data_IF_708326024863
#
_entry.id   IF_708326024863
#
_cell.length_a   1.000
_cell.length_b   1.000
_cell.length_c   1.000
_cell.angle_alpha   90.00
_cell.angle_beta   90.00
_cell.angle_gamma   90.00
#
_symmetry.space_group_name_H-M   'P 1'
#
loop_
_entity.id
_entity.type
_entity.pdbx_description
1 polymer ?
#
# COMPACT_ATOMS: atom_id res chain seq x y z
N UNK A 1 -6.97 53.77 78.39
CA UNK A 1 -6.65 52.19 78.67
C UNK A 1 -6.88 51.95 76.70
N UNK A 2 -5.28 51.27 76.50
CA UNK A 2 -5.64 50.99 74.99
C UNK A 2 -6.31 49.48 74.86
N UNK A 3 -6.67 49.26 73.94
CA UNK A 3 -7.18 48.17 73.49
C UNK A 3 -6.64 47.90 71.66
N UNK A 4 -5.57 46.73 71.89
CA UNK A 4 -4.66 46.74 70.80
C UNK A 4 -5.16 45.41 70.08
N UNK A 5 -6.02 46.10 68.47
CA UNK A 5 -6.49 44.40 67.95
C UNK A 5 -5.15 44.23 67.20
N UNK A 6 -5.08 42.89 67.10
CA UNK A 6 -3.93 42.12 66.59
C UNK A 6 -4.73 41.44 65.04
N UNK A 7 -4.56 42.47 64.00
CA UNK A 7 -5.06 41.51 62.82
C UNK A 7 -3.94 40.68 62.28
N UNK A 8 -4.36 39.06 62.68
CA UNK A 8 -4.04 38.05 61.81
C UNK A 8 -4.02 37.76 60.24
N UNK A 9 -2.75 38.52 59.83
CA UNK A 9 -2.97 38.68 58.20
C UNK A 9 -2.22 37.37 57.50
N UNK A 10 -3.81 36.55 57.34
CA UNK A 10 -3.37 35.14 56.68
C UNK A 10 -2.81 35.17 55.44
N UNK A 11 -1.66 34.88 55.52
CA UNK A 11 -0.71 34.88 53.46
C UNK A 11 -1.44 33.43 53.30
N UNK A 12 -2.47 33.61 52.34
CA UNK A 12 -2.64 32.69 51.59
C UNK A 12 -1.58 32.77 49.92
N UNK A 13 -0.64 31.72 50.29
CA UNK A 13 0.15 31.79 49.18
C UNK A 13 -0.81 31.33 47.66
N UNK A 14 -1.13 31.97 46.68
CA UNK A 14 -1.38 31.22 45.88
C UNK A 14 -0.13 31.12 44.84
N UNK A 15 0.24 29.70 45.33
CA UNK A 15 0.84 29.02 43.90
C UNK A 15 0.41 28.97 42.53
N UNK A 16 0.68 30.39 41.79
CA UNK A 16 0.01 30.32 40.42
C UNK A 16 1.41 29.05 40.13
N UNK A 17 0.53 28.18 39.39
CA UNK A 17 1.30 27.03 38.74
C UNK A 17 1.11 27.50 37.38
N UNK A 18 1.95 28.81 37.08
CA UNK A 18 2.12 29.06 35.66
C UNK A 18 2.66 27.97 34.96
N UNK A 19 1.54 27.10 33.99
CA UNK A 19 1.95 26.30 33.09
C UNK A 19 2.66 27.41 31.99
N UNK A 20 3.83 27.07 31.42
CA UNK A 20 4.80 27.83 30.51
C UNK A 20 3.79 28.05 29.47
N UNK A 21 3.04 29.43 29.07
CA UNK A 21 1.93 29.79 27.89
C UNK A 21 3.67 28.78 26.34
N UNK A 22 4.57 28.24 26.41
CA UNK A 22 5.38 27.98 25.68
C UNK A 22 4.87 26.41 25.36
N UNK A 23 4.03 25.55 25.72
CA UNK A 23 3.74 24.34 25.33
C UNK A 23 2.71 24.33 25.11
N UNK A 24 2.25 25.64 23.96
CA UNK A 24 1.28 25.14 22.79
C UNK A 24 2.30 25.05 22.13
N UNK A 25 2.60 23.92 21.63
CA UNK A 25 3.14 23.81 20.10
C UNK A 25 2.66 24.43 19.25
N UNK A 26 3.11 25.46 18.79
CA UNK A 26 2.43 25.83 17.30
C UNK A 26 3.01 25.16 16.36
N UNK A 27 2.08 23.86 15.85
CA UNK A 27 2.59 22.93 14.69
C UNK A 27 3.34 23.70 13.45
N UNK A 28 4.14 23.42 13.08
CA UNK A 28 4.81 23.91 11.75
C UNK A 28 4.25 23.46 10.92
N UNK A 29 3.95 24.47 9.54
CA UNK A 29 3.41 25.00 8.31
C UNK A 29 3.71 22.72 7.83
N UNK A 30 4.80 21.95 7.56
CA UNK A 30 4.86 21.02 7.31
C UNK A 30 4.11 19.86 8.60
N UNK A 31 4.25 20.04 9.26
CA UNK A 31 3.52 19.15 10.67
C UNK A 31 1.44 19.32 10.54
N UNK A 32 1.46 20.67 10.03
CA UNK A 32 0.06 20.96 9.59
C UNK A 32 -0.35 19.78 7.99
N UNK A 33 0.71 20.19 7.37
CA UNK A 33 0.58 19.78 5.59
C UNK A 33 0.38 18.00 6.00
N UNK A 34 1.18 17.37 6.63
CA UNK A 34 1.07 16.30 6.82
C UNK A 34 -0.09 15.66 7.61
N UNK A 35 -0.52 16.33 8.59
CA UNK A 35 -1.84 15.94 9.29
C UNK A 35 -2.78 16.04 8.57
N UNK A 36 -2.61 16.49 7.36
CA UNK A 36 -3.91 17.23 6.61
C UNK A 36 -3.97 15.84 5.49
N UNK A 37 -2.45 15.85 5.47
CA UNK A 37 -2.29 14.30 4.27
C UNK A 37 -2.79 13.46 4.86
N UNK A 38 -2.13 12.95 5.87
CA UNK A 38 -3.00 11.88 7.22
C UNK A 38 -4.28 11.17 6.96
N UNK A 39 -5.11 12.17 7.69
CA UNK A 39 -6.76 12.46 7.24
C UNK A 39 -6.98 12.35 6.19
N UNK A 40 -6.70 12.99 4.88
CA UNK A 40 -6.95 12.74 3.92
C UNK A 40 -6.96 11.06 3.32
N UNK A 41 -5.35 10.44 2.99
CA UNK A 41 -5.23 9.16 3.18
C UNK A 41 -6.06 8.13 3.98
N UNK A 42 -5.75 8.18 5.11
CA UNK A 42 -7.09 7.35 5.74
C UNK A 42 -8.41 7.69 5.53
N UNK A 43 -8.98 8.44 5.54
CA UNK A 43 -10.59 8.64 5.16
C UNK A 43 -10.55 7.81 3.80
N UNK A 44 -9.84 7.96 2.36
CA UNK A 44 -9.60 7.30 1.38
C UNK A 44 -9.63 5.69 1.49
N UNK A 45 -8.35 5.38 2.47
CA UNK A 45 -8.18 3.79 2.64
C UNK A 45 -9.44 3.40 3.05
N UNK A 46 -10.08 4.15 4.52
CA UNK A 46 -11.79 3.19 4.87
C UNK A 46 -13.20 3.66 3.83
N UNK A 47 -12.53 4.40 3.07
CA UNK A 47 -13.65 4.57 2.05
C UNK A 47 -13.63 2.81 1.09
N UNK A 48 -12.63 2.41 0.54
CA UNK A 48 -12.13 1.94 -0.36
C UNK A 48 -12.41 0.89 0.52
N UNK A 49 -11.68 0.20 2.01
CA UNK A 49 -11.93 -0.74 2.49
C UNK A 49 -13.57 -1.07 2.71
N UNK A 50 -14.27 0.08 2.77
CA UNK A 50 -15.84 -0.06 3.40
C UNK A 50 -16.63 -0.42 1.49
N UNK A 51 -15.86 0.54 0.78
CA UNK A 51 -16.68 -0.02 -0.99
C UNK A 51 -16.78 -0.77 -1.23
N UNK A 52 -15.41 -1.49 -1.22
CA UNK A 52 -15.49 -3.05 -1.61
C UNK A 52 -15.07 -4.11 -0.99
N UNK A 53 -15.68 -4.03 0.25
CA UNK A 53 -15.92 -4.95 1.22
C UNK A 53 -13.78 -5.73 1.67
N UNK A 54 -12.74 -5.06 1.71
CA UNK A 54 -11.57 -5.78 1.78
C UNK A 54 -11.46 -6.27 2.92
N UNK A 55 -12.15 -5.60 4.41
CA UNK A 55 -11.56 -6.03 5.82
C UNK A 55 -12.81 -6.47 6.00
N UNK A 56 -13.10 -7.51 6.53
CA UNK A 56 -14.05 -8.40 7.75
C UNK A 56 -13.84 -8.60 8.99
N UNK A 57 -14.73 -8.80 10.08
CA UNK A 57 -13.97 -9.54 11.29
C UNK A 57 -13.84 -10.85 11.26
N UNK A 58 -12.63 -11.22 11.86
CA UNK A 58 -11.93 -12.46 11.85
C UNK A 58 -10.98 -12.49 10.91
N UNK A 59 -10.72 -11.41 9.96
CA UNK A 59 -9.72 -11.67 9.00
C UNK A 59 -7.72 -11.68 9.59
N UNK A 60 -7.51 -12.56 8.75
CA UNK A 60 -5.79 -12.24 9.21
C UNK A 60 -6.01 -12.17 7.60
N UNK A 61 -4.64 -10.93 7.47
CA UNK A 61 -4.41 -10.29 6.21
C UNK A 61 -2.59 -10.29 6.22
N UNK A 62 -2.40 -10.97 5.00
CA UNK A 62 -0.32 -10.86 4.91
C UNK A 62 -0.02 -9.96 4.22
N UNK A 63 0.88 -8.51 4.53
CA UNK A 63 0.75 -7.49 3.25
C UNK A 63 2.24 -7.90 2.93
N UNK A 64 2.52 -7.91 1.70
CA UNK A 64 3.31 -7.92 0.79
C UNK A 64 3.82 -6.51 0.93
N UNK A 65 5.40 -6.54 1.78
CA UNK A 65 6.02 -5.19 2.10
C UNK A 65 7.39 -5.08 1.17
N UNK A 66 7.26 -4.79 0.35
CA UNK A 66 8.45 -4.25 -1.04
C UNK A 66 9.78 -3.24 -0.21
N UNK A 67 9.86 -2.77 0.38
CA UNK A 67 10.27 -1.74 0.88
C UNK A 67 9.70 -0.65 0.43
N UNK A 68 9.19 -0.16 -0.53
CA UNK A 68 8.66 0.94 -1.40
C UNK A 68 7.84 1.56 -0.43
N UNK A 69 7.59 2.85 -1.06
CA UNK A 69 6.88 3.87 -0.37
C UNK A 69 5.14 3.53 -0.05
N UNK A 70 5.08 2.65 -1.34
CA UNK A 70 3.37 2.38 -1.26
C UNK A 70 3.05 1.43 -0.53
N UNK A 71 4.01 -0.11 -0.28
CA UNK A 71 3.98 -0.97 0.59
C UNK A 71 4.61 -0.54 1.97
N UNK A 72 4.87 0.61 2.37
CA UNK A 72 4.89 1.47 4.03
C UNK A 72 3.89 2.15 4.03
N UNK A 73 3.36 2.37 2.93
CA UNK A 73 1.88 3.38 3.21
C UNK A 73 1.07 2.15 3.84
N UNK A 74 1.02 1.06 2.97
CA UNK A 74 0.00 -0.04 3.42
C UNK A 74 0.07 -0.24 4.78
N UNK A 75 1.19 -1.11 5.04
CA UNK A 75 1.59 -1.31 6.14
C UNK A 75 0.95 -0.25 7.71
N UNK A 76 1.27 1.06 7.07
CA UNK A 76 1.10 1.80 8.70
C UNK A 76 -0.42 1.97 8.45
N UNK A 77 -0.82 2.37 7.21
CA UNK A 77 -2.32 2.02 7.66
C UNK A 77 -3.34 0.81 8.02
N UNK A 78 -3.49 -0.26 7.10
CA UNK A 78 -3.46 -1.75 7.74
C UNK A 78 -3.40 -1.58 9.17
N UNK A 79 -1.76 -1.28 9.95
CA UNK A 79 -1.66 -1.73 10.71
C UNK A 79 -1.90 -0.20 11.63
N UNK A 80 -2.23 0.64 11.73
CA UNK A 80 -3.21 1.67 12.11
C UNK A 80 -4.93 0.68 12.23
N UNK A 81 -5.33 0.53 11.52
CA UNK A 81 -6.89 0.19 11.21
C UNK A 81 -6.95 -1.36 11.80
N UNK A 82 -6.05 -1.83 12.11
CA UNK A 82 -5.96 -3.23 12.85
C UNK A 82 -6.01 -2.87 14.73
N UNK A 83 -5.51 -1.78 15.16
CA UNK A 83 -5.69 -1.00 16.63
C UNK A 83 -7.14 -1.04 16.90
N UNK A 84 -7.95 -0.40 15.72
CA UNK A 84 -9.72 0.15 16.01
C UNK A 84 -10.47 -1.58 16.25
N UNK A 85 -11.24 -1.52 17.29
CA UNK A 85 -11.77 -2.36 17.72
C UNK A 85 -12.61 -2.87 16.74
N UNK A 86 -13.67 -2.55 15.79
CA UNK A 86 -14.85 -2.82 15.05
C UNK A 86 -13.85 -2.11 13.65
N UNK A 87 -13.74 -3.36 12.25
CA UNK A 87 -13.56 -4.72 12.63
C UNK A 87 -12.48 -5.39 13.27
N UNK A 88 -12.55 -6.78 14.06
CA UNK A 88 -11.42 -7.26 14.70
C UNK A 88 -10.77 -8.32 13.75
N UNK A 89 -9.55 -7.47 13.32
CA UNK A 89 -8.49 -8.52 12.38
C UNK A 89 -7.32 -8.46 12.68
N UNK A 90 -6.66 -9.08 12.15
CA UNK A 90 -5.02 -9.29 12.16
C UNK A 90 -4.54 -8.96 10.96
N UNK A 91 -3.10 -8.42 11.51
CA UNK A 91 -2.09 -8.30 10.16
C UNK A 91 -0.59 -8.94 10.85
N UNK A 92 0.22 -9.16 9.29
CA UNK A 92 1.38 -9.60 9.34
C UNK A 92 1.98 -9.18 8.02
N UNK A 93 3.08 -8.51 8.16
CA UNK A 93 4.07 -8.02 6.96
C UNK A 93 4.57 -9.01 6.28
N UNK A 94 5.26 -9.29 5.43
CA UNK A 94 6.48 -10.46 4.54
C UNK A 94 7.17 -9.42 3.46
N UNK A 95 8.47 -9.58 3.63
CA UNK A 95 9.81 -9.04 3.17
C UNK A 95 10.05 -10.21 2.69
N UNK A 96 9.66 -10.31 0.85
CA UNK A 96 10.78 -11.50 -0.08
C UNK A 96 11.66 -10.97 -0.20
N UNK A 97 13.07 -11.60 -0.03
CA UNK A 97 14.02 -11.50 -1.01
C UNK A 97 14.30 -12.63 -1.58
N UNK A 98 15.00 -12.11 -3.40
CA UNK A 98 15.28 -13.07 -4.13
C UNK A 98 16.61 -13.07 -3.91
N UNK A 99 17.60 -14.59 -3.24
CA UNK A 99 18.43 -14.62 -3.39
C UNK A 99 19.79 -14.22 -4.36
N UNK A 100 19.39 -14.64 -5.78
CA UNK A 100 20.02 -14.06 -6.96
C UNK A 100 20.01 -12.71 -7.22
N UNK A 101 19.55 -11.54 -6.56
CA UNK A 101 19.41 -9.99 -6.69
C UNK A 101 19.42 -9.62 -5.29
N UNK A 102 20.44 -8.84 -5.79
CA UNK A 102 21.50 -8.04 -4.94
C UNK A 102 20.16 -6.80 -4.79
N UNK A 103 18.92 -6.88 -4.30
CA UNK A 103 18.06 -6.27 -3.43
C UNK A 103 19.19 -5.97 -1.70
N UNK A 104 19.24 -4.61 -1.77
CA UNK A 104 19.47 -3.52 -0.31
C UNK A 104 18.14 -3.42 0.44
N UNK A 105 18.07 -4.21 1.31
CA UNK A 105 16.72 -3.91 1.63
C UNK A 105 17.44 -3.38 2.84
N UNK A 106 16.91 -2.49 3.29
CA UNK A 106 17.46 -1.84 4.89
C UNK A 106 16.56 -2.75 5.74
N UNK A 107 16.95 -3.73 6.24
CA UNK A 107 16.02 -5.07 7.14
C UNK A 107 15.81 -4.26 8.41
N UNK A 108 16.90 -3.69 9.19
CA UNK A 108 16.22 -2.75 9.97
C UNK A 108 15.44 -1.85 10.17
N UNK A 109 15.69 -0.92 9.30
CA UNK A 109 14.37 -0.19 9.07
C UNK A 109 13.07 -0.89 8.58
N UNK A 110 12.77 -1.57 8.12
CA UNK A 110 12.07 -2.35 7.88
C UNK A 110 10.98 -2.92 8.82
N UNK A 111 12.01 -3.42 9.70
CA UNK A 111 11.87 -4.18 11.46
C UNK A 111 11.06 -2.61 12.32
N UNK A 112 12.10 -2.19 12.54
CA UNK A 112 12.15 -0.95 13.29
C UNK A 112 10.26 0.23 13.10
N UNK A 113 10.06 0.12 11.01
CA UNK A 113 9.07 0.80 10.80
C UNK A 113 7.82 0.05 11.32
N UNK A 114 8.10 -1.75 10.79
CA UNK A 114 6.81 -2.38 11.23
C UNK A 114 6.52 -2.54 12.59
N UNK A 115 7.69 -2.57 13.93
CA UNK A 115 7.23 -2.49 15.27
C UNK A 115 7.06 -0.79 15.97
N UNK A 116 6.70 -0.06 14.96
CA UNK A 116 5.97 1.49 15.29
C UNK A 116 4.66 1.25 15.36
N UNK A 117 4.52 0.48 14.38
CA UNK A 117 3.00 0.66 13.71
C UNK A 117 2.16 -1.16 14.16
N UNK A 118 3.17 -1.58 15.15
CA UNK A 118 2.33 -2.97 15.75
C UNK A 118 2.12 -3.80 14.55
N UNK A 119 2.58 -3.76 13.57
CA UNK A 119 2.81 -5.16 12.62
C UNK A 119 3.92 -5.95 12.59
N UNK A 120 3.82 -7.72 13.08
CA UNK A 120 4.50 -8.12 12.78
C UNK A 120 5.32 -8.35 11.64
N UNK A 121 6.61 -8.70 11.37
CA UNK A 121 7.11 -9.00 10.07
C UNK A 121 8.39 -10.30 9.90
N UNK A 122 8.00 -10.83 8.89
CA UNK A 122 8.59 -12.10 8.45
C UNK A 122 9.27 -11.47 7.34
N UNK A 123 10.47 -12.02 7.50
CA UNK A 123 11.63 -11.87 6.22
C UNK A 123 11.46 -13.40 5.77
N UNK A 124 10.96 -13.67 3.89
CA UNK A 124 11.42 -14.86 3.52
C UNK A 124 11.88 -14.80 2.28
N UNK A 125 13.16 -15.39 2.73
CA UNK A 125 14.08 -15.87 1.53
C UNK A 125 13.37 -17.09 0.09
N UNK A 126 14.09 -16.37 -1.00
CA UNK A 126 13.48 -17.27 -1.74
C UNK A 126 14.38 -17.38 -3.22
N UNK A 127 14.97 -18.54 -3.91
CA UNK A 127 15.46 -18.58 -4.79
C UNK A 127 14.88 -18.95 -6.21
N UNK A 128 15.30 -18.76 -7.03
CA UNK A 128 15.19 -19.11 -8.48
C UNK A 128 15.53 -20.08 -9.05
N UNK A 129 14.61 -21.48 -8.76
CA UNK A 129 15.68 -22.61 -9.12
C UNK A 129 15.76 -22.84 -10.72
N UNK A 130 16.83 -23.66 -10.13
CA UNK A 130 16.76 -24.46 -11.75
C UNK A 130 15.97 -25.08 -12.45
N UNK A 131 15.32 -25.23 -11.77
CA UNK A 131 13.96 -26.42 -12.59
C UNK A 131 12.99 -25.28 -13.70
N UNK A 132 13.45 -23.52 -13.20
CA UNK A 132 12.94 -22.86 -14.20
C UNK A 132 13.37 -22.76 -15.76
N UNK A 133 14.14 -23.96 -16.09
CA UNK A 133 14.37 -23.96 -17.96
C UNK A 133 13.73 -25.53 -18.01
N UNK A 134 13.09 -25.93 -17.03
CA UNK A 134 12.64 -27.11 -18.07
C UNK A 134 11.53 -27.75 -17.52
N UNK A 135 10.50 -27.28 -16.56
CA UNK A 135 8.74 -27.45 -16.26
C UNK A 135 8.14 -27.10 -16.98
N UNK A 136 7.87 -27.97 -17.75
CA UNK A 136 6.45 -27.32 -18.44
C UNK A 136 5.23 -27.90 -17.62
N UNK A 137 4.90 -26.59 -17.05
CA UNK A 137 3.17 -26.59 -16.58
C UNK A 137 1.88 -27.34 -17.21
N UNK A 138 1.71 -28.66 -16.86
CA UNK A 138 0.99 -29.23 -17.31
C UNK A 138 -0.64 -28.21 -17.00
N UNK A 139 -0.91 -27.72 -18.24
CA UNK A 139 -2.53 -26.53 -17.91
C UNK A 139 -2.32 -25.56 -19.24
N UNK A 140 -1.33 -25.30 -19.39
CA UNK A 140 -2.00 -24.38 -20.81
C UNK A 140 -1.45 -25.22 -22.15
N UNK A 141 -2.86 -25.57 -22.62
CA UNK A 141 -3.01 -26.01 -24.69
C UNK A 141 -2.27 -24.98 -25.10
N UNK A 142 -1.22 -24.42 -25.42
CA UNK A 142 -0.83 -24.16 -26.72
C UNK A 142 0.99 -24.47 -27.33
N UNK A 143 1.11 -25.22 -27.92
CA UNK A 143 2.28 -25.66 -28.56
C UNK A 143 2.90 -24.22 -29.14
N UNK A 144 3.87 -23.19 -28.24
CA UNK A 144 4.35 -21.86 -29.17
C UNK A 144 5.73 -22.03 -28.46
N UNK A 145 6.92 -22.41 -29.64
CA UNK A 145 8.38 -22.74 -29.27
C UNK A 145 8.88 -21.81 -27.74
N UNK A 146 9.79 -23.13 -27.09
CA UNK A 146 10.19 -22.48 -25.40
C UNK A 146 11.23 -21.00 -25.95
N UNK A 147 9.90 -20.03 -25.47
CA UNK A 147 10.56 -18.44 -25.51
C UNK A 147 11.52 -18.83 -23.68
N UNK A 148 12.46 -18.52 -24.00
CA UNK A 148 13.29 -18.07 -22.83
C UNK A 148 12.51 -17.32 -21.67
N UNK A 149 12.36 -17.41 -20.52
CA UNK A 149 10.89 -16.51 -20.06
C UNK A 149 12.26 -15.63 -19.31
N UNK A 150 11.52 -14.03 -19.27
CA UNK A 150 12.28 -13.09 -19.36
C UNK A 150 12.65 -12.73 -18.25
N UNK A 151 13.95 -12.97 -17.52
CA UNK A 151 14.05 -13.03 -15.78
C UNK A 151 13.65 -12.13 -14.97
N UNK A 152 12.75 -11.24 -15.64
CA UNK A 152 11.32 -10.17 -14.90
C UNK A 152 10.36 -11.38 -14.49
N UNK A 153 9.88 -12.35 -15.26
CA UNK A 153 8.91 -12.56 -15.15
C UNK A 153 9.10 -14.04 -14.15
N UNK A 154 10.00 -14.46 -13.99
CA UNK A 154 10.61 -15.55 -13.20
C UNK A 154 10.68 -15.11 -11.76
N UNK A 155 11.37 -13.82 -11.23
CA UNK A 155 11.29 -12.69 -10.22
C UNK A 155 10.43 -12.66 -9.45
N UNK A 156 8.99 -12.27 -10.51
CA UNK A 156 7.89 -11.92 -9.97
C UNK A 156 6.96 -13.16 -9.34
N UNK A 157 7.12 -14.17 -10.69
CA UNK A 157 6.40 -15.61 -10.01
C UNK A 157 6.81 -15.73 -8.52
N UNK A 158 8.44 -16.58 -8.53
CA UNK A 158 8.47 -16.95 -7.73
C UNK A 158 8.67 -15.79 -6.21
N UNK A 159 8.47 -14.04 -6.33
CA UNK A 159 7.78 -13.59 -4.68
C UNK A 159 6.49 -13.68 -4.84
N UNK A 160 5.61 -13.99 -5.64
CA UNK A 160 4.48 -14.49 -5.48
C UNK A 160 4.10 -15.64 -4.99
N UNK A 161 4.92 -16.66 -5.60
CA UNK A 161 4.54 -17.90 -4.51
C UNK A 161 4.65 -17.77 -3.50
N UNK A 162 5.97 -17.18 -3.18
CA UNK A 162 6.43 -17.04 -1.53
C UNK A 162 5.44 -16.82 -0.70
N UNK A 163 4.83 -15.52 -1.39
CA UNK A 163 3.50 -14.50 -0.65
C UNK A 163 2.44 -15.56 -0.64
N UNK A 164 2.00 -16.76 -1.46
CA UNK A 164 0.78 -17.58 -1.13
C UNK A 164 1.47 -18.04 0.00
N UNK A 165 2.57 -18.91 -0.15
CA UNK A 165 3.20 -20.09 0.51
C UNK A 165 3.06 -19.36 2.21
N UNK A 166 3.60 -18.10 2.48
CA UNK A 166 3.14 -17.72 3.63
C UNK A 166 2.23 -17.66 4.09
N UNK A 167 1.43 -16.93 3.19
CA UNK A 167 -0.17 -16.64 3.96
C UNK A 167 -0.72 -17.68 4.06
N UNK A 168 -0.28 -19.14 3.67
CA UNK A 168 -0.64 -20.33 3.83
C UNK A 168 0.00 -21.18 5.09
N UNK A 169 0.95 -20.71 5.12
CA UNK A 169 1.74 -21.15 6.19
C UNK A 169 1.31 -20.56 7.35
N UNK A 170 0.52 -19.48 7.34
CA UNK A 170 -0.03 -18.61 8.53
C UNK A 170 -1.51 -18.70 8.69
N UNK A 171 -2.26 -19.48 8.07
CA UNK A 171 -3.32 -19.02 7.95
C UNK A 171 -4.36 -17.97 7.62
N UNK A 172 -3.89 -16.88 6.88
CA UNK A 172 -3.99 -16.03 6.30
C UNK A 172 -5.14 -16.47 5.26
N UNK A 173 -6.02 -15.59 5.64
CA UNK A 173 -7.00 -15.82 4.46
C UNK A 173 -6.91 -14.70 3.26
N UNK A 174 -6.21 -13.16 3.47
CA UNK A 174 -6.54 -12.31 2.63
C UNK A 174 -4.80 -12.31 2.46
N UNK A 175 -4.42 -11.19 1.13
CA UNK A 175 -3.25 -10.84 0.74
C UNK A 175 -3.53 -9.49 0.39
N UNK A 176 -2.78 -8.28 1.10
CA UNK A 176 -2.83 -6.79 0.97
C UNK A 176 -1.23 -6.60 0.01
N UNK A 177 -1.56 -6.01 -0.91
CA UNK A 177 -0.66 -5.30 -1.92
C UNK A 177 -0.96 -4.04 -2.31
N UNK A 178 0.01 -2.90 -2.16
CA UNK A 178 0.28 -1.87 -2.26
C UNK A 178 0.05 -0.96 -3.65
N UNK A 179 -1.21 -1.68 -4.34
CA UNK A 179 -1.21 -1.17 -5.47
C UNK A 179 -2.60 0.32 -5.57
N UNK A 180 -1.81 1.35 -5.95
CA UNK A 180 -2.46 2.37 -6.16
C UNK A 180 -3.76 2.82 -6.74
N UNK A 181 -4.23 3.63 -6.94
CA UNK A 181 -5.24 4.30 -8.02
C UNK A 181 -4.80 4.12 -9.70
N UNK A 182 -3.05 5.03 -9.58
CA UNK A 182 -2.74 4.61 -10.65
C UNK A 182 -2.57 3.66 -11.18
N UNK A 183 -1.62 2.64 -10.66
CA UNK A 183 -1.39 1.20 -11.42
C UNK A 183 -3.08 0.34 -11.64
N UNK A 184 -4.41 0.98 -11.13
CA UNK A 184 -5.63 0.45 -11.86
C UNK A 184 -5.94 1.08 -12.64
N UNK A 185 -5.52 2.66 -13.38
CA UNK A 185 -5.65 2.87 -14.65
C UNK A 185 -4.83 2.86 -15.42
N UNK A 186 -3.67 2.65 -15.10
CA UNK A 186 -2.67 2.69 -15.89
C UNK A 186 -2.54 0.95 -16.35
N UNK A 187 -3.12 0.30 -15.75
CA UNK A 187 -3.45 -1.56 -16.01
C UNK A 187 -4.31 -1.18 -16.88
N UNK A 188 -5.68 -0.78 -16.68
CA UNK A 188 -7.04 -0.44 -17.86
C UNK A 188 -6.26 -0.24 -19.02
N UNK A 189 -5.84 0.87 -19.39
CA UNK A 189 -4.87 1.40 -20.54
C UNK A 189 -4.16 0.88 -21.33
N UNK A 190 -2.91 0.06 -20.42
CA UNK A 190 -2.63 -1.40 -20.68
C UNK A 190 -2.98 -2.26 -21.46
N UNK A 191 -3.97 -2.60 -20.89
CA UNK A 191 -5.16 -3.97 -21.63
C UNK A 191 -5.50 -3.39 -22.68
N UNK A 192 -6.08 -2.27 -22.40
CA UNK A 192 -7.21 -1.19 -24.03
C UNK A 192 -6.29 -1.62 -24.96
N UNK A 193 -4.70 -1.61 -24.74
CA UNK A 193 -3.80 -0.74 -25.73
C UNK A 193 -3.08 -2.07 -26.57
N UNK A 194 -2.91 -2.66 -25.52
CA UNK A 194 -1.67 -4.10 -26.28
C UNK A 194 -2.87 -5.71 -26.14
N UNK A 195 -4.04 -5.53 -25.63
CA UNK A 195 -4.27 -6.88 -25.46
C UNK A 195 -5.92 -6.64 -26.20
N UNK A 196 -6.45 -5.43 -26.39
CA UNK A 196 -8.06 -4.98 -26.76
C UNK A 196 -8.48 -5.64 -25.47
N UNK A 197 -8.59 -5.45 -24.45
CA UNK A 197 -9.41 -6.12 -23.28
C UNK A 197 -9.69 -4.89 -22.41
N UNK A 198 -10.83 -5.04 -21.84
CA UNK A 198 -11.18 -3.91 -20.90
C UNK A 198 -11.58 -4.91 -19.39
N UNK A 199 -9.72 -4.38 -19.38
CA UNK A 199 -9.72 -5.33 -17.74
C UNK A 199 -8.70 -4.69 -16.97
N UNK A 200 -8.83 -4.75 -15.56
CA UNK A 200 -7.85 -3.96 -14.70
C UNK A 200 -7.89 -4.75 -13.43
N UNK A 201 -6.92 -4.65 -13.07
CA UNK A 201 -6.56 -4.87 -11.02
C UNK A 201 -7.69 -4.54 -10.48
N UNK A 202 -8.62 -5.41 -9.94
CA UNK A 202 -9.76 -5.53 -8.77
C UNK A 202 -9.38 -4.78 -7.54
N UNK A 203 -9.64 -3.80 -6.77
CA UNK A 203 -9.61 -3.52 -5.41
C UNK A 203 -9.53 -4.94 -4.48
N UNK A 204 -10.51 -5.55 -4.57
CA UNK A 204 -10.41 -7.57 -4.61
C UNK A 204 -11.17 -8.25 -5.40
N UNK A 205 -10.00 -9.62 -5.39
CA UNK A 205 -9.95 -10.42 -6.05
C UNK A 205 -9.97 -12.15 -5.49
N UNK A 206 -10.88 -12.35 -5.16
CA UNK A 206 -11.14 -14.02 -5.39
C UNK A 206 -10.24 -14.94 -5.76
N UNK A 207 -9.30 -15.49 -5.36
CA UNK A 207 -8.27 -17.22 -5.73
C UNK A 207 -9.14 -17.90 -6.44
N UNK A 208 -9.14 -18.51 -7.22
CA UNK A 208 -10.23 -19.68 -7.87
C UNK A 208 -9.56 -21.05 -7.51
N UNK A 209 -8.40 -20.93 -7.13
CA UNK A 209 -7.30 -22.04 -6.73
C UNK A 209 -7.20 -22.33 -5.04
N UNK A 210 -7.65 -21.58 -4.20
CA UNK A 210 -6.77 -21.21 -2.94
C UNK A 210 -8.36 -20.22 -2.13
N UNK A 211 -8.54 -20.92 -1.20
CA UNK A 211 -9.21 -19.98 -0.38
C UNK A 211 -8.38 -18.69 0.13
N UNK A 212 -7.81 -17.64 -1.05
CA UNK A 212 -7.33 -16.26 -0.34
C UNK A 212 -7.75 -15.36 -1.20
N UNK A 213 -8.21 -14.21 -0.42
CA UNK A 213 -8.94 -13.03 -1.44
C UNK A 213 -7.52 -12.47 -1.32
N UNK A 214 -7.19 -11.56 -2.68
CA UNK A 214 -6.46 -10.26 -3.14
C UNK A 214 -6.62 -9.12 -3.00
N UNK A 215 -6.88 -8.05 -1.98
CA UNK A 215 -6.83 -7.20 -1.63
C UNK A 215 -5.99 -5.52 -1.67
N UNK A 216 -6.24 -4.81 -2.38
CA UNK A 216 -5.83 -3.33 -2.69
C UNK A 216 -6.55 -2.14 -1.64
N UNK A 217 -5.93 -1.93 -0.64
CA UNK A 217 -6.43 -0.90 -0.03
C UNK A 217 -6.25 0.37 -0.31
N UNK A 218 -5.24 0.63 -1.22
CA UNK A 218 -5.12 2.22 -1.77
C UNK A 218 -5.35 2.39 -2.97
N UNK A 219 -6.31 1.66 -3.73
CA UNK A 219 -6.78 1.54 -4.90
C UNK A 219 -7.82 2.83 -5.12
N UNK A 220 -8.31 3.56 -3.93
CA UNK A 220 -8.55 5.21 -4.17
C UNK A 220 -7.46 5.98 -3.82
N UNK A 221 -6.16 6.08 -3.72
CA UNK A 221 -5.57 6.57 -3.35
C UNK A 221 -4.58 7.06 -4.60
N UNK A 222 -4.09 8.24 -5.05
CA UNK A 222 -3.24 8.66 -5.95
C UNK A 222 -1.78 8.64 -5.49
N UNK A 223 -0.62 8.06 -6.95
CA UNK A 223 0.70 7.98 -6.46
C UNK A 223 1.34 9.14 -5.66
N UNK A 224 0.78 10.22 -6.61
CA UNK A 224 1.43 11.76 -5.77
C UNK A 224 1.11 11.83 -4.56
N UNK A 225 0.26 11.26 -3.99
CA UNK A 225 -0.44 12.12 -2.28
C UNK A 225 0.27 10.94 -1.58
N UNK A 226 0.82 9.67 -1.66
CA UNK A 226 1.55 8.61 -1.21
C UNK A 226 3.22 9.13 -1.49
N UNK A 227 3.60 9.68 -2.59
CA UNK A 227 4.90 10.18 -2.49
C UNK A 227 4.85 11.49 -1.70
N UNK A 228 4.00 12.14 -1.56
CA UNK A 228 4.19 13.52 -0.76
C UNK A 228 4.19 12.94 0.89
N UNK A 229 3.17 12.01 0.88
CA UNK A 229 3.15 11.57 2.71
C UNK A 229 4.44 10.88 3.33
N UNK A 230 5.19 9.62 2.18
CA UNK A 230 6.26 9.31 2.39
C UNK A 230 7.11 10.18 2.24
N UNK A 231 7.70 11.86 1.64
CA UNK A 231 8.21 12.67 2.26
C UNK A 231 8.23 13.17 3.51
N UNK A 232 7.01 13.27 3.81
CA UNK A 232 6.89 14.23 4.97
C UNK A 232 6.71 13.69 5.95
N UNK A 233 6.68 12.00 5.95
CA UNK A 233 6.42 11.21 7.13
C UNK A 233 7.83 10.67 7.30
N UNK A 234 9.06 11.00 6.47
CA UNK A 234 10.55 10.73 6.49
C UNK A 234 10.58 8.84 6.06
N UNK A 235 10.19 8.90 5.12
CA UNK A 235 9.88 7.61 4.84
C UNK A 235 11.58 6.91 4.28
N UNK A 236 11.95 6.25 3.99
CA UNK A 236 13.63 5.53 3.74
C UNK A 236 13.48 5.43 2.87
N UNK A 237 13.96 5.59 1.44
CA UNK A 237 14.17 5.20 0.25
C UNK A 237 14.94 3.90 0.00
N UNK A 238 14.11 2.78 0.05
CA UNK A 238 15.36 0.98 -0.53
C UNK A 238 15.75 1.29 -1.95
N UNK A 239 16.81 1.15 -1.40
CA UNK A 239 17.91 0.86 -3.11
C UNK A 239 17.23 -0.13 -3.99
N UNK A 240 16.59 -0.01 -4.75
CA UNK A 240 16.41 -1.21 -5.59
C UNK A 240 17.45 -1.07 -6.91
N UNK A 241 18.41 -2.41 -6.94
CA UNK A 241 19.96 -2.27 -8.01
C UNK A 241 19.24 -3.47 -8.79
N UNK A 242 17.61 -3.41 -9.49
CA UNK A 242 17.68 -3.97 -10.18
C UNK A 242 17.77 -3.65 -12.14
N UNK A 243 18.47 -4.02 -12.61
CA UNK A 243 18.98 -3.38 -14.31
C UNK A 243 18.02 -3.22 -15.26
N UNK A 244 17.53 -4.61 -14.77
CA UNK A 244 15.81 -4.90 -15.88
C UNK A 244 15.03 -3.54 -15.85
N UNK A 245 15.01 -2.76 -14.62
CA UNK A 245 13.46 -1.86 -14.45
C UNK A 245 13.27 -0.78 -15.02
N UNK A 246 14.22 -0.64 -16.14
CA UNK A 246 14.02 0.73 -17.31
C UNK A 246 12.97 0.85 -17.78
N UNK A 247 12.80 -0.53 -18.67
CA UNK A 247 12.01 -0.55 -19.78
C UNK A 247 11.11 -1.09 -19.81
N UNK A 248 9.78 -0.54 -19.48
CA UNK A 248 8.46 -1.16 -19.58
C UNK A 248 7.58 -0.09 -20.36
N UNK A 249 6.13 -0.94 -20.80
CA UNK A 249 5.14 -0.41 -21.41
C UNK A 249 4.23 0.80 -20.62
N UNK A 250 4.46 0.46 -19.02
CA UNK A 250 4.35 1.20 -18.16
C UNK A 250 4.69 2.90 -18.06
N UNK A 251 6.18 2.79 -18.42
CA UNK A 251 6.21 4.07 -18.44
C UNK A 251 6.00 5.04 -19.54
N UNK A 252 5.49 4.11 -20.81
CA UNK A 252 4.93 4.96 -22.17
C UNK A 252 3.55 5.29 -21.71
N UNK A 253 2.68 4.65 -20.63
CA UNK A 253 1.43 4.53 -20.21
C UNK A 253 1.28 5.92 -19.01
N UNK A 254 2.69 6.19 -18.33
CA UNK A 254 2.59 7.35 -17.32
C UNK A 254 2.74 8.61 -18.59
N UNK A 255 3.60 8.53 -19.11
CA UNK A 255 3.63 9.66 -20.35
C UNK A 255 2.05 10.11 -21.12
N UNK A 256 1.75 9.05 -22.01
CA UNK A 256 0.68 9.19 -22.16
C UNK A 256 -0.52 9.56 -21.00
N UNK A 257 -0.98 9.23 -19.98
CA UNK A 257 -2.19 10.09 -19.30
C UNK A 257 -1.39 11.09 -19.14
N UNK A 258 0.10 11.75 -18.91
CA UNK A 258 0.34 13.22 -18.45
C UNK A 258 -0.25 14.02 -19.70
N UNK A 259 0.17 13.58 -21.12
CA UNK A 259 -0.37 14.56 -21.80
C UNK A 259 -2.15 14.59 -21.53
N UNK A 260 -2.84 13.21 -21.57
CA UNK A 260 -3.99 13.75 -21.62
C UNK A 260 -4.92 14.28 -19.94
N UNK A 261 -3.78 14.43 -19.21
CA UNK A 261 -4.46 15.14 -17.61
C UNK A 261 -3.87 16.86 -18.23
N UNK A 262 -3.20 17.22 -19.55
CA UNK A 262 -3.37 18.28 -19.91
C UNK A 262 -4.40 19.08 -20.94
N UNK A 263 -5.29 18.01 -21.27
CA UNK A 263 -6.69 17.85 -21.85
C UNK A 263 -7.61 17.81 -20.88
N UNK A 264 -7.72 16.73 -19.70
CA UNK A 264 -8.87 16.65 -18.78
C UNK A 264 -8.03 16.51 -17.10
N UNK A 265 -7.37 17.60 -16.60
CA UNK A 265 -7.41 17.76 -15.25
C UNK A 265 -7.93 16.27 -14.54
N UNK A 266 -8.90 16.18 -14.78
CA UNK A 266 -9.77 14.89 -14.10
C UNK A 266 -9.54 13.60 -14.86
N UNK A 267 -8.60 13.19 -15.79
CA UNK A 267 -8.69 12.20 -16.84
C UNK A 267 -8.56 11.15 -15.70
N UNK A 268 -7.70 10.88 -14.82
CA UNK A 268 -8.01 9.61 -14.12
C UNK A 268 -8.78 9.24 -13.37
N UNK A 269 -9.84 10.06 -12.64
CA UNK A 269 -11.15 10.16 -12.32
C UNK A 269 -12.09 9.59 -13.40
N UNK A 270 -11.89 10.33 -14.36
CA UNK A 270 -12.56 9.81 -15.56
C UNK A 270 -12.79 8.60 -15.87
N UNK A 271 -11.41 7.84 -16.44
CA UNK A 271 -10.54 6.29 -16.46
C UNK A 271 -11.61 5.50 -15.39
N UNK A 272 -10.76 5.93 -14.14
CA UNK A 272 -12.04 5.08 -12.87
C UNK A 272 -13.05 5.04 -13.32
N UNK A 273 -14.09 6.22 -13.17
CA UNK A 273 -15.42 5.96 -13.07
C UNK A 273 -15.80 5.16 -14.54
N UNK A 274 -15.22 5.08 -15.49
CA UNK A 274 -15.37 4.24 -16.95
C UNK A 274 -15.58 3.05 -16.58
N UNK A 275 -14.37 2.52 -15.73
CA UNK A 275 -14.38 1.30 -15.10
C UNK A 275 -15.69 1.09 -14.56
N UNK A 276 -16.53 1.48 -13.51
CA UNK A 276 -17.41 1.08 -13.09
C UNK A 276 -18.67 1.90 -13.65
N UNK A 277 -18.84 2.60 -14.59
CA UNK A 277 -19.93 2.41 -15.55
C UNK A 277 -19.89 1.99 -16.86
N UNK A 278 -19.87 0.91 -16.83
CA UNK A 278 -20.12 0.62 -18.75
C UNK A 278 -21.39 -0.01 -18.84
N UNK A 279 -21.70 1.36 -20.05
CA UNK A 279 -22.86 1.33 -20.78
C UNK A 279 -22.92 -0.39 -21.76
N UNK A 280 -23.53 -1.45 -21.45
CA UNK A 280 -22.96 -2.57 -22.13
C UNK A 280 -24.02 -2.16 -23.46
N UNK A 281 -25.30 -1.61 -23.86
CA UNK A 281 -25.82 -1.66 -24.69
C UNK A 281 -25.05 -0.62 -26.08
N UNK A 282 -24.02 0.12 -25.78
CA UNK A 282 -23.36 0.85 -26.47
C UNK A 282 -22.15 0.71 -27.15
N UNK A 283 -22.16 -1.18 -26.65
CA UNK A 283 -20.52 -1.12 -27.15
C UNK A 283 -21.10 -2.47 -28.22
N UNK A 284 -20.40 -3.35 -29.20
CA UNK A 284 -20.81 -4.00 -30.26
C UNK A 284 -20.95 -5.16 -29.61
N UNK A 285 -22.33 -5.81 -30.00
CA UNK A 285 -22.57 -7.26 -29.21
C UNK A 285 -22.41 -8.02 -31.25
N UNK A 286 -21.72 -9.36 -30.28
CA UNK A 286 -21.39 -10.14 -31.43
C UNK A 286 -23.00 -11.11 -31.59
#
# INVERSE_FOLDING_TARGET
MQKKCIFLCFFMKIVFFSVPLWSIMIKTAEEIALEKLRIRLTKRFHKACADYGLIADGDHILIGLSGGKDSLALVELLGKRAQVYVPRFQVTAVHVRVKERDYHSDLSYLKDFCARVRVPLIVKDTEIGDEAQGEETKGARRETKAKEKHPCFLCSWYRRKALFDTAQELGCNKIALGHHKDDLVETLLMNLIFQGSVASIPPLLQMDKMPIQMIRPLCLIEEKEIEHYAELSGYEKQIKLCPLEKVSNRAEIKRLLAQLEVLNPNVRDSIWSAMENIKSDYLPKR
#
